data_IF_729299397866
#
_entry.id   IF_729299397866
#
_cell.length_a   1.000
_cell.length_b   1.000
_cell.length_c   1.000
_cell.angle_alpha   90.00
_cell.angle_beta   90.00
_cell.angle_gamma   90.00
#
_symmetry.space_group_name_H-M   'P 1'
#
loop_
_entity.id
_entity.type
_entity.pdbx_description
1 polymer ?
#
# COMPACT_ATOMS: atom_id res chain seq x y z
N UNK A 1 25.34 -28.43 -9.55
CA UNK A 1 24.91 -28.65 -10.74
C UNK A 1 23.26 -28.93 -11.14
N UNK A 2 23.06 -29.68 -10.14
CA UNK A 2 22.00 -30.38 -10.22
C UNK A 2 20.84 -29.50 -9.74
N UNK A 3 20.57 -28.08 -8.95
CA UNK A 3 19.69 -27.30 -8.46
C UNK A 3 19.25 -26.17 -9.76
N UNK A 4 20.73 -25.71 -10.86
CA UNK A 4 20.57 -24.64 -11.88
C UNK A 4 19.37 -25.35 -12.77
N UNK A 5 19.91 -26.91 -13.05
CA UNK A 5 18.86 -27.50 -14.51
C UNK A 5 17.25 -27.51 -14.16
N UNK A 6 16.34 -27.48 -12.65
CA UNK A 6 15.10 -26.98 -12.53
C UNK A 6 14.52 -26.10 -12.27
N UNK A 7 15.72 -25.07 -13.24
CA UNK A 7 15.33 -23.11 -13.46
C UNK A 7 15.67 -22.80 -14.57
N UNK A 8 16.07 -23.93 -15.85
CA UNK A 8 16.48 -23.74 -17.15
C UNK A 8 15.05 -23.58 -17.46
N UNK A 9 14.75 -22.76 -17.82
CA UNK A 9 13.74 -22.49 -18.83
C UNK A 9 13.34 -23.43 -20.18
N UNK A 10 12.53 -24.50 -20.45
CA UNK A 10 12.46 -25.15 -21.04
C UNK A 10 12.17 -24.09 -22.42
N UNK A 11 12.80 -24.55 -23.43
CA UNK A 11 12.43 -23.38 -24.70
C UNK A 11 11.20 -24.12 -25.24
N UNK A 12 9.96 -23.19 -25.03
CA UNK A 12 8.86 -24.06 -25.70
C UNK A 12 7.80 -23.45 -26.94
N UNK A 13 7.41 -23.94 -28.07
CA UNK A 13 7.44 -23.21 -29.33
C UNK A 13 6.81 -21.98 -28.87
N UNK A 14 6.96 -21.20 -29.28
CA UNK A 14 6.56 -19.87 -29.33
C UNK A 14 5.02 -19.89 -29.78
N UNK A 15 4.18 -19.58 -29.22
CA UNK A 15 2.45 -19.74 -29.95
C UNK A 15 2.55 -18.07 -29.96
N UNK A 16 2.12 -17.67 -31.34
CA UNK A 16 2.07 -16.27 -31.88
C UNK A 16 0.80 -15.56 -30.89
N UNK A 17 -0.21 -16.25 -30.70
CA UNK A 17 -1.38 -15.80 -30.25
C UNK A 17 -1.51 -15.64 -28.97
N UNK A 18 -0.51 -16.13 -28.24
CA UNK A 18 -0.33 -15.68 -26.98
C UNK A 18 0.13 -14.07 -26.42
N UNK A 19 1.59 -13.76 -27.91
CA UNK A 19 1.77 -12.41 -27.12
C UNK A 19 0.76 -10.98 -27.11
N UNK A 20 0.37 -10.37 -26.56
CA UNK A 20 -0.51 -9.26 -27.08
C UNK A 20 0.19 -8.43 -28.18
N UNK A 21 -0.62 -7.64 -28.44
CA UNK A 21 -0.14 -6.54 -29.80
C UNK A 21 0.58 -5.61 -29.40
N UNK A 22 1.82 -4.91 -29.05
CA UNK A 22 2.58 -4.40 -28.10
C UNK A 22 3.33 -4.98 -27.59
N UNK A 23 3.70 -6.37 -27.05
CA UNK A 23 4.49 -6.91 -26.44
C UNK A 23 6.10 -5.96 -27.19
N UNK A 24 6.91 -5.44 -26.07
CA UNK A 24 7.96 -5.26 -26.40
C UNK A 24 9.39 -6.42 -26.09
N UNK A 25 9.02 -7.16 -25.99
CA UNK A 25 10.18 -8.27 -25.61
C UNK A 25 9.85 -9.45 -26.58
N UNK A 26 10.76 -8.72 -27.84
CA UNK A 26 10.87 -9.22 -29.22
C UNK A 26 11.85 -10.60 -28.62
N UNK A 27 12.28 -10.29 -27.42
CA UNK A 27 13.52 -12.10 -27.28
C UNK A 27 13.06 -13.24 -26.38
N UNK A 28 11.64 -12.69 -25.95
CA UNK A 28 11.39 -13.51 -24.89
C UNK A 28 11.59 -13.48 -23.47
N UNK A 29 13.04 -12.41 -23.15
CA UNK A 29 13.87 -12.86 -22.71
C UNK A 29 13.15 -11.98 -20.95
N UNK A 30 11.78 -11.58 -20.45
CA UNK A 30 10.97 -11.00 -19.92
C UNK A 30 10.85 -11.89 -18.51
N UNK A 31 10.01 -13.01 -19.35
CA UNK A 31 9.50 -14.16 -17.95
C UNK A 31 10.79 -14.96 -17.90
N UNK A 32 11.68 -14.75 -18.16
CA UNK A 32 13.25 -15.49 -17.67
C UNK A 32 13.88 -14.60 -16.52
N UNK A 33 14.02 -13.43 -16.64
CA UNK A 33 14.13 -12.35 -16.05
C UNK A 33 13.51 -11.96 -14.81
N UNK A 34 12.22 -11.97 -14.76
CA UNK A 34 11.26 -11.99 -13.72
C UNK A 34 10.87 -13.33 -12.99
N UNK A 35 11.58 -14.24 -13.48
CA UNK A 35 11.53 -15.71 -12.52
C UNK A 35 13.15 -15.11 -11.66
N UNK A 36 13.80 -14.96 -12.38
CA UNK A 36 15.34 -14.94 -11.90
C UNK A 36 15.05 -13.83 -10.22
N UNK A 37 14.28 -12.79 -10.84
CA UNK A 37 14.02 -11.21 -9.72
C UNK A 37 13.10 -11.89 -8.65
N UNK A 38 11.98 -12.82 -9.18
CA UNK A 38 11.37 -13.08 -7.99
C UNK A 38 12.50 -14.54 -6.89
N UNK A 39 13.35 -15.00 -7.42
CA UNK A 39 14.38 -15.74 -6.83
C UNK A 39 14.97 -14.98 -5.68
N UNK A 40 15.57 -14.18 -6.64
CA UNK A 40 16.37 -12.89 -5.84
C UNK A 40 16.09 -11.95 -4.81
N UNK A 41 14.68 -11.74 -5.32
CA UNK A 41 13.27 -10.47 -4.84
C UNK A 41 12.01 -11.25 -4.44
N UNK A 42 12.00 -12.19 -3.97
CA UNK A 42 10.29 -12.87 -3.64
C UNK A 42 9.69 -11.34 -3.28
N UNK A 43 8.57 -11.24 -4.21
CA UNK A 43 7.43 -10.59 -3.40
C UNK A 43 7.63 -8.91 -4.32
N UNK A 44 8.94 -8.48 -4.86
CA UNK A 44 9.03 -7.44 -5.28
C UNK A 44 8.65 -7.69 -6.91
N UNK A 45 7.99 -6.24 -7.84
CA UNK A 45 7.58 -6.06 -8.33
C UNK A 45 8.80 -4.22 -9.03
N UNK A 46 8.60 -4.10 -10.11
CA UNK A 46 8.86 -2.84 -10.40
C UNK A 46 8.02 -1.48 -10.34
N UNK A 47 6.83 -1.45 -9.78
CA UNK A 47 5.73 -0.80 -9.09
C UNK A 47 6.13 -0.32 -7.84
N UNK A 48 7.00 -0.91 -6.98
CA UNK A 48 7.55 -1.25 -6.01
C UNK A 48 8.46 0.47 -5.75
N UNK A 49 7.99 1.46 -5.82
CA UNK A 49 8.86 2.59 -5.55
C UNK A 49 9.04 3.47 -4.09
N UNK A 50 7.81 2.76 -3.50
CA UNK A 50 8.10 3.72 -2.16
C UNK A 50 7.91 2.52 -0.97
N UNK A 51 9.13 2.58 -0.37
CA UNK A 51 8.72 1.35 0.62
C UNK A 51 7.90 1.59 1.54
N UNK A 52 7.82 2.60 1.51
CA UNK A 52 6.56 3.20 2.55
C UNK A 52 5.34 2.48 2.75
N UNK A 53 4.68 2.39 1.53
CA UNK A 53 3.66 2.06 1.09
C UNK A 53 3.66 0.50 2.27
N UNK A 54 5.01 0.10 2.67
CA UNK A 54 4.30 -1.36 3.74
C UNK A 54 3.92 -0.48 4.93
N UNK A 55 4.02 0.38 5.46
CA UNK A 55 3.18 1.37 6.46
C UNK A 55 2.21 1.28 6.32
N UNK A 56 1.56 1.91 5.41
CA UNK A 56 0.40 1.96 4.78
C UNK A 56 -0.28 0.88 4.52
N UNK A 57 -0.03 -0.40 4.27
CA UNK A 57 -0.58 -1.57 3.93
C UNK A 57 -0.65 -2.14 5.77
N UNK A 58 0.07 -1.68 6.63
CA UNK A 58 0.05 -2.16 7.96
C UNK A 58 -1.09 -1.50 8.67
N UNK A 59 -1.43 -0.12 8.41
CA UNK A 59 -2.19 0.58 8.89
C UNK A 59 -3.71 0.22 8.08
N UNK A 60 -3.39 -0.01 7.00
CA UNK A 60 -5.03 -0.52 6.20
C UNK A 60 -5.40 -1.76 6.69
N UNK A 61 -4.30 -2.80 6.74
CA UNK A 61 -5.19 -4.03 7.86
C UNK A 61 -5.33 -3.59 9.10
N UNK A 62 -4.95 -3.24 9.67
CA UNK A 62 -5.24 -2.60 11.02
C UNK A 62 -6.76 -1.82 10.98
N UNK A 63 -7.21 -0.89 10.21
CA UNK A 63 -8.52 -0.48 9.93
C UNK A 63 -9.42 -0.69 9.83
N UNK A 64 -8.69 -1.88 8.43
CA UNK A 64 -9.93 -3.16 8.06
C UNK A 64 -10.66 -4.04 8.87
N UNK A 65 -9.50 -4.35 10.21
CA UNK A 65 -9.86 -5.65 11.33
C UNK A 65 -11.03 -4.84 11.98
N UNK A 66 -10.40 -3.32 12.05
CA UNK A 66 -11.54 -3.02 12.85
C UNK A 66 -12.93 -2.92 12.42
N UNK A 67 -12.96 -2.28 11.35
CA UNK A 67 -14.32 -1.70 10.65
C UNK A 67 -15.06 -3.07 10.34
N UNK A 68 -14.18 -4.33 9.98
CA UNK A 68 -14.84 -5.93 10.33
C UNK A 68 -15.84 -6.23 11.05
N UNK A 69 -15.27 -5.46 12.79
CA UNK A 69 -16.55 -5.77 13.63
C UNK A 69 -17.71 -4.53 13.57
N UNK A 70 -17.67 -3.16 12.79
CA UNK A 70 -18.70 -2.31 12.99
C UNK A 70 -19.33 -3.03 11.31
N UNK A 71 -18.96 -3.78 10.87
CA UNK A 71 -19.86 -4.19 9.21
C UNK A 71 -21.17 -5.36 9.49
N UNK A 72 -22.44 -5.23 9.22
CA UNK A 72 -23.30 -6.31 9.38
C UNK A 72 -22.92 -7.82 8.37
N UNK A 73 -22.28 -7.66 7.67
CA UNK A 73 -21.52 -8.94 6.62
C UNK A 73 -20.12 -9.15 6.32
N UNK A 74 -19.81 -9.96 7.63
CA UNK A 74 -18.28 -10.48 7.67
C UNK A 74 -17.53 -10.74 6.34
N UNK A 75 -18.08 -11.12 5.68
CA UNK A 75 -17.89 -12.08 4.41
C UNK A 75 -16.94 -11.51 3.60
N UNK A 76 -17.15 -10.57 2.92
CA UNK A 76 -16.56 -9.09 2.18
C UNK A 76 -16.21 -8.09 2.67
N UNK A 77 -16.41 -7.89 4.04
CA UNK A 77 -16.05 -6.60 4.41
C UNK A 77 -14.75 -6.29 5.22
N UNK A 78 -14.00 -7.09 4.99
CA UNK A 78 -12.24 -6.35 5.17
C UNK A 78 -11.83 -6.48 4.13
N UNK A 79 -12.13 -6.69 2.73
CA UNK A 79 -11.48 -6.33 1.26
C UNK A 79 -12.13 -4.95 1.08
N UNK A 80 -13.45 -4.82 1.67
CA UNK A 80 -14.26 -3.83 1.28
C UNK A 80 -13.44 -2.84 1.75
N UNK A 81 -13.49 -2.86 2.82
CA UNK A 81 -12.79 -1.96 3.99
C UNK A 81 -11.14 -1.23 3.61
N UNK A 82 -10.61 -2.33 3.36
CA UNK A 82 -9.07 -1.65 2.71
C UNK A 82 -9.37 -0.71 1.71
N UNK A 83 -10.17 -1.18 0.86
CA UNK A 83 -10.43 -0.29 -0.60
C UNK A 83 -10.79 0.88 -0.31
N UNK A 84 -11.88 0.90 0.40
CA UNK A 84 -12.45 2.27 0.85
C UNK A 84 -11.40 3.38 1.89
N UNK A 85 -10.54 2.60 2.53
CA UNK A 85 -9.77 2.94 2.94
C UNK A 85 -8.49 3.70 2.28
N UNK A 86 -8.42 2.79 1.14
CA UNK A 86 -7.34 3.19 0.72
C UNK A 86 -7.60 4.54 -0.08
N UNK A 87 -9.29 4.61 -0.59
CA UNK A 87 -9.28 5.77 -1.52
C UNK A 87 -9.15 6.63 -0.99
N UNK A 88 -9.76 6.67 0.47
CA UNK A 88 -9.84 8.04 1.39
C UNK A 88 -7.90 8.31 1.74
N UNK A 89 -7.01 7.84 1.59
CA UNK A 89 -5.69 7.83 2.18
C UNK A 89 -5.09 8.37 0.65
N UNK A 90 -5.46 8.11 -0.23
CA UNK A 90 -5.11 8.76 -1.85
C UNK A 90 -5.45 9.88 -1.61
N UNK A 91 -6.51 10.22 -1.98
CA UNK A 91 -7.75 11.54 -1.27
C UNK A 91 -6.89 12.44 -0.78
N UNK A 92 -6.94 12.32 0.33
CA UNK A 92 -6.79 12.91 1.41
C UNK A 92 -4.96 13.62 0.94
N UNK A 93 -3.84 12.44 0.47
CA UNK A 93 -2.78 13.14 -0.12
C UNK A 93 -2.95 13.73 -1.37
N UNK A 94 -3.50 13.61 -2.26
CA UNK A 94 -3.83 14.48 -3.49
C UNK A 94 -4.75 15.82 -2.85
N UNK A 95 -5.51 15.90 -1.80
CA UNK A 95 -5.94 17.59 -1.85
C UNK A 95 -4.91 18.26 -0.87
N UNK A 96 -4.34 17.84 -0.09
CA UNK A 96 -3.16 18.32 0.26
C UNK A 96 -2.29 19.13 -0.60
N UNK A 97 -2.20 18.71 -1.99
CA UNK A 97 -0.96 18.93 -2.64
C UNK A 97 -1.73 19.72 -3.96
N UNK A 98 -3.55 19.34 -3.98
CA UNK A 98 -3.87 20.07 -5.44
C UNK A 98 -3.46 21.89 -5.01
N UNK A 99 -3.54 22.32 -4.30
CA UNK A 99 -3.73 23.40 -3.49
C UNK A 99 -1.87 24.40 -3.72
N UNK A 100 -1.05 23.04 -3.57
CA UNK A 100 0.70 23.29 -3.59
C UNK A 100 0.86 22.47 -5.19
N UNK A 101 1.08 23.22 -6.38
CA UNK A 101 1.80 22.40 -7.21
C UNK A 101 3.19 21.89 -7.52
N UNK A 102 3.34 22.98 -6.76
CA UNK A 102 5.03 22.65 -6.85
C UNK A 102 5.65 21.46 -5.97
N UNK A 103 5.14 21.61 -4.64
CA UNK A 103 5.05 19.99 -4.00
C UNK A 103 3.63 18.65 -4.29
N UNK A 104 2.98 18.97 -5.30
CA UNK A 104 1.89 18.30 -5.74
C UNK A 104 3.38 16.71 -6.13
N UNK A 105 3.97 17.03 -7.42
CA UNK A 105 4.89 15.54 -7.64
C UNK A 105 6.16 14.89 -7.07
N UNK A 106 6.51 15.30 -5.44
CA UNK A 106 7.24 15.00 -4.66
C UNK A 106 6.37 14.09 -3.79
N UNK A 107 5.24 14.43 -3.47
CA UNK A 107 4.33 13.74 -2.14
C UNK A 107 3.84 12.36 -2.94
N UNK A 108 3.02 12.78 -4.36
CA UNK A 108 2.35 11.95 -5.30
C UNK A 108 2.97 11.23 -6.26
N UNK A 109 4.03 11.62 -6.51
CA UNK A 109 4.78 10.95 -7.60
C UNK A 109 5.13 9.57 -7.36
N UNK A 110 4.28 9.15 -8.05
CA UNK A 110 4.68 7.07 -8.03
C UNK A 110 3.40 6.73 -7.01
N UNK A 111 2.50 7.22 -6.63
CA UNK A 111 1.60 6.79 -5.81
C UNK A 111 0.35 6.50 -6.64
N UNK A 112 0.11 5.30 -6.44
CA UNK A 112 -1.30 4.32 -7.26
C UNK A 112 -2.22 5.06 -6.97
N UNK A 113 -2.71 5.45 -8.57
CA UNK A 113 -4.31 6.11 -8.38
C UNK A 113 -4.68 7.80 -8.18
N UNK A 114 -3.50 8.57 -7.74
CA UNK A 114 -2.95 9.68 -7.66
C UNK A 114 -3.43 10.60 -8.84
N UNK A 115 -3.06 10.54 -10.05
CA UNK A 115 -3.35 11.09 -11.14
C UNK A 115 -4.88 11.03 -11.27
N UNK A 116 -5.88 9.83 -11.08
CA UNK A 116 -6.83 9.49 -11.31
C UNK A 116 -7.72 10.65 -10.46
N UNK A 117 -7.75 10.62 -8.94
CA UNK A 117 -7.62 11.39 -8.09
C UNK A 117 -7.74 12.43 -7.97
N UNK A 118 -6.29 13.01 -8.70
CA UNK A 118 -6.45 14.46 -8.83
C UNK A 118 -7.51 15.28 -10.20
N UNK A 119 -7.55 14.42 -10.97
CA UNK A 119 -8.74 14.65 -11.96
C UNK A 119 -9.74 14.79 -11.58
N UNK A 120 -9.99 13.68 -10.98
CA UNK A 120 -11.52 13.75 -10.33
C UNK A 120 -11.76 14.69 -8.94
N UNK A 121 -10.91 15.07 -8.51
CA UNK A 121 -11.03 16.45 -7.83
C UNK A 121 -11.50 17.47 -8.55
N UNK A 122 -10.43 17.51 -9.23
CA UNK A 122 -10.56 19.05 -10.16
C UNK A 122 -11.84 19.43 -10.94
N UNK A 123 -11.94 18.14 -11.37
CA UNK A 123 -13.64 17.79 -12.02
C UNK A 123 -15.21 18.25 -10.73
N UNK A 124 -14.45 18.51 -9.72
CA UNK A 124 -15.72 18.50 -8.75
C UNK A 124 -16.22 17.27 -8.31
N UNK A 125 -15.65 16.14 -9.11
CA UNK A 125 -16.42 15.10 -7.77
C UNK A 125 -15.63 15.18 -6.84
N UNK A 126 -16.70 14.72 -6.01
CA UNK A 126 -16.11 14.45 -4.34
C UNK A 126 -16.17 13.40 -3.90
N UNK A 127 -16.23 12.17 -4.63
CA UNK A 127 -16.34 10.62 -4.39
C UNK A 127 -15.15 10.09 -5.18
N UNK A 128 -14.47 9.30 -4.67
CA UNK A 128 -13.39 8.10 -5.70
C UNK A 128 -14.29 6.88 -5.88
N UNK A 129 -14.31 6.71 -6.61
CA UNK A 129 -15.59 5.00 -6.77
C UNK A 129 -15.16 4.05 -7.75
N UNK A 130 -15.93 3.13 -7.96
CA UNK A 130 -15.55 2.08 -9.00
C UNK A 130 -14.78 2.49 -10.64
N UNK A 131 -15.96 4.03 -10.95
CA UNK A 131 -15.69 4.43 -12.39
C UNK A 131 -14.95 5.11 -12.15
N UNK A 132 -14.24 6.16 -11.20
CA UNK A 132 -13.91 7.38 -11.73
C UNK A 132 -11.71 7.39 -10.42
N UNK A 133 -11.85 5.86 -10.45
CA UNK A 133 -10.53 5.55 -9.50
C UNK A 133 -10.24 4.63 -10.33
N UNK A 134 -9.04 3.57 -9.69
CA UNK A 134 -8.43 2.53 -10.61
C UNK A 134 -9.36 1.46 -10.54
N UNK A 135 -9.01 0.92 -11.95
CA UNK A 135 -9.94 0.13 -12.64
C UNK A 135 -8.84 -1.46 -11.76
N UNK A 136 -9.53 -2.27 -11.04
CA UNK A 136 -8.79 -3.23 -10.48
C UNK A 136 -7.71 -3.03 -9.38
N UNK A 137 -8.21 -1.89 -8.37
CA UNK A 137 -7.90 -1.07 -7.72
C UNK A 137 -7.12 -2.12 -6.65
N UNK A 138 -7.70 -3.58 -5.87
CA UNK A 138 -7.28 -4.69 -5.49
C UNK A 138 -5.99 -5.02 -6.17
N UNK A 139 -5.34 -4.64 -7.33
CA UNK A 139 -4.02 -5.26 -7.10
C UNK A 139 -3.16 -3.93 -8.14
N UNK A 140 -4.34 -3.03 -8.36
CA UNK A 140 -3.11 -1.64 -9.28
C UNK A 140 -3.31 -0.53 -8.02
N UNK A 141 -3.91 -0.59 -6.49
CA UNK A 141 -3.63 0.07 -5.83
C UNK A 141 -2.63 0.09 -4.94
N UNK A 142 -2.58 1.47 -4.01
CA UNK A 142 -1.46 1.38 -3.07
C UNK A 142 -0.91 -0.12 -2.50
N UNK A 143 -2.31 -0.60 -1.78
CA UNK A 143 -2.62 -1.83 -1.13
C UNK A 143 -1.92 -2.97 -2.27
N UNK A 144 -2.63 -2.97 -2.81
CA UNK A 144 -2.11 -4.26 -4.04
C UNK A 144 -1.10 -4.13 -4.70
N UNK A 145 -0.34 -3.32 -4.76
CA UNK A 145 0.99 -3.20 -5.37
C UNK A 145 1.84 -3.78 -4.44
N UNK A 146 1.92 -3.39 -3.18
CA UNK A 146 2.97 -4.08 -2.47
C UNK A 146 2.51 -5.38 -1.52
N UNK A 147 1.55 -5.27 -1.62
CA UNK A 147 0.68 -6.63 -0.92
C UNK A 147 1.41 -8.15 -0.46
N UNK A 148 2.09 -8.42 -1.78
CA UNK A 148 3.08 -9.50 -1.97
C UNK A 148 4.23 -9.59 -1.07
N UNK A 149 4.49 -8.37 -1.06
CA UNK A 149 5.68 -7.93 -0.42
C UNK A 149 5.66 -8.12 0.86
N UNK A 150 4.57 -7.12 1.25
CA UNK A 150 4.33 -7.21 2.73
C UNK A 150 3.74 -8.47 3.19
N UNK A 151 3.47 -9.35 2.53
CA UNK A 151 2.87 -11.20 3.05
C UNK A 151 4.39 -11.43 3.40
N UNK A 152 5.61 -11.52 2.36
CA UNK A 152 6.99 -11.70 2.48
C UNK A 152 7.29 -11.46 3.19
N UNK A 153 7.42 -10.43 3.63
CA UNK A 153 7.71 -9.85 5.40
C UNK A 153 7.53 -9.42 6.43
N UNK A 154 6.18 -10.25 6.59
CA UNK A 154 5.59 -10.34 7.54
C UNK A 154 4.85 -9.74 8.06
N UNK A 155 4.46 -8.49 7.40
CA UNK A 155 3.79 -7.23 8.06
C UNK A 155 2.30 -7.54 7.66
N UNK A 156 2.01 -8.01 6.91
CA UNK A 156 0.24 -8.92 7.11
C UNK A 156 0.66 -10.56 6.74
N UNK A 157 -0.28 -10.91 7.03
CA UNK A 157 -0.34 -12.66 6.94
C UNK A 157 -0.92 -13.18 5.28
N UNK A 158 -1.16 -13.83 5.35
CA UNK A 158 -2.21 -14.62 3.97
C UNK A 158 -3.28 -14.34 4.54
N UNK A 159 -4.02 -13.62 4.94
CA UNK A 159 -5.25 -13.45 5.58
C UNK A 159 -5.36 -12.30 5.33
N UNK A 160 -4.29 -11.23 5.03
CA UNK A 160 -4.15 -10.20 5.34
C UNK A 160 -4.34 -9.27 6.22
N UNK A 161 -4.14 -10.00 7.61
CA UNK A 161 -4.22 -9.25 9.12
C UNK A 161 -2.88 -9.12 9.19
N UNK A 162 -2.73 -7.93 10.23
CA UNK A 162 -1.43 -8.05 11.11
C UNK A 162 -0.57 -8.66 11.06
N UNK A 163 0.76 -8.65 10.74
CA UNK A 163 1.59 -9.68 11.04
C UNK A 163 2.32 -9.06 12.11
N UNK A 164 3.24 -9.90 12.78
CA UNK A 164 4.49 -9.44 13.61
C UNK A 164 5.32 -8.29 13.12
N UNK A 165 5.72 -8.24 12.29
CA UNK A 165 6.53 -7.21 11.78
C UNK A 165 5.48 -5.93 11.62
N UNK A 166 4.46 -6.10 10.64
CA UNK A 166 3.64 -5.11 10.86
C UNK A 166 3.39 -4.40 12.64
N UNK A 167 3.12 -4.89 12.93
CA UNK A 167 3.19 -4.73 14.55
C UNK A 167 4.43 -3.59 14.97
N UNK A 168 5.87 -4.42 14.44
CA UNK A 168 6.46 -3.52 15.20
C UNK A 168 7.17 -2.09 14.66
N UNK A 169 6.61 -2.35 13.11
CA UNK A 169 6.39 -0.82 12.21
C UNK A 169 5.64 -0.13 12.65
N UNK A 170 4.04 -0.38 13.10
CA UNK A 170 3.05 0.43 13.30
C UNK A 170 3.59 0.98 14.55
N UNK A 171 3.68 0.48 15.97
CA UNK A 171 4.91 0.84 16.87
C UNK A 171 5.95 1.89 16.58
N UNK A 172 6.84 1.60 15.93
CA UNK A 172 7.89 2.60 15.09
C UNK A 172 7.08 3.71 14.72
N UNK A 173 6.45 3.81 14.12
CA UNK A 173 5.49 4.77 12.96
C UNK A 173 4.87 5.74 13.63
N UNK A 174 3.63 5.08 14.63
CA UNK A 174 3.00 5.61 15.95
C UNK A 174 4.07 6.42 16.89
N UNK A 175 5.33 6.39 17.00
CA UNK A 175 5.93 7.19 18.10
C UNK A 175 6.66 7.93 17.02
N UNK A 176 6.84 8.22 15.80
CA UNK A 176 7.15 8.53 15.28
C UNK A 176 6.00 10.31 14.57
N UNK A 177 5.22 9.72 14.60
CA UNK A 177 3.92 10.55 14.61
C UNK A 177 3.00 10.82 15.53
N UNK A 178 3.84 10.77 16.92
CA UNK A 178 3.51 11.30 18.39
C UNK A 178 1.56 10.54 18.18
N UNK A 179 1.31 9.19 18.19
CA UNK A 179 0.11 8.38 17.99
C UNK A 179 0.22 7.21 19.03
N UNK A 180 0.74 7.72 20.38
CA UNK A 180 0.84 6.85 21.39
C UNK A 180 -0.53 5.78 21.68
N UNK A 181 -0.86 5.04 22.06
CA UNK A 181 -1.57 3.72 21.77
C UNK A 181 -2.36 3.32 20.65
N UNK A 182 -2.03 3.52 19.51
CA UNK A 182 -2.00 2.80 18.58
C UNK A 182 -2.59 1.33 18.46
N UNK A 183 -2.33 0.66 19.10
CA UNK A 183 -2.35 -1.01 19.30
C UNK A 183 -2.69 -1.38 20.60
N UNK A 184 -2.97 0.27 21.66
CA UNK A 184 -3.25 -0.31 22.60
C UNK A 184 -4.78 -0.63 22.92
N UNK A 185 -5.53 -2.10 23.19
CA UNK A 185 -6.79 -1.57 23.23
C UNK A 185 -7.60 -1.09 24.49
N UNK A 186 -6.70 -1.26 25.59
CA UNK A 186 -7.31 -0.74 26.83
C UNK A 186 -7.43 1.21 26.82
N UNK A 187 -6.59 1.89 26.63
CA UNK A 187 -6.52 3.21 26.65
C UNK A 187 -7.25 3.99 25.38
N UNK A 188 -8.36 3.83 25.62
CA UNK A 188 -9.52 4.60 24.27
C UNK A 188 -9.07 5.49 24.28
N UNK A 189 -8.47 6.39 25.21
CA UNK A 189 -8.24 8.17 25.31
C UNK A 189 -6.83 8.47 24.67
N UNK A 190 -5.89 7.63 24.27
CA UNK A 190 -4.67 7.98 23.37
C UNK A 190 -4.94 8.47 22.14
N UNK A 191 -4.10 9.17 22.16
CA UNK A 191 -3.81 9.87 20.43
C UNK A 191 -3.91 9.12 19.81
N UNK A 192 -3.38 7.62 19.23
CA UNK A 192 -3.06 7.02 18.46
C UNK A 192 -4.83 6.06 18.31
N UNK A 193 -5.17 5.93 19.23
CA UNK A 193 -6.57 5.28 19.73
C UNK A 193 -7.81 6.13 18.45
N UNK A 194 -7.55 7.19 19.04
CA UNK A 194 -8.38 8.50 18.82
C UNK A 194 -8.18 8.29 17.31
N UNK A 195 -7.04 8.86 17.12
CA UNK A 195 -6.53 8.60 15.17
C UNK A 195 -7.73 6.92 14.74
N UNK A 196 -7.21 6.13 14.91
CA UNK A 196 -7.62 5.27 14.31
C UNK A 196 -9.03 4.37 14.58
N UNK A 197 -9.97 5.02 15.36
CA UNK A 197 -11.43 5.27 15.86
C UNK A 197 -11.67 6.04 14.25
N UNK A 198 -11.17 6.96 14.28
CA UNK A 198 -11.70 8.62 13.42
C UNK A 198 -11.38 7.68 12.10
N UNK A 199 -10.59 7.46 11.50
CA UNK A 199 -10.43 6.81 10.53
C UNK A 199 -11.10 5.67 9.66
N UNK A 200 -11.18 4.75 10.80
CA UNK A 200 -12.17 3.45 11.12
C UNK A 200 -13.78 3.88 10.87
N UNK A 201 -14.43 5.14 11.45
CA UNK A 201 -15.66 5.27 11.57
C UNK A 201 -15.86 5.96 9.24
N UNK A 202 -14.34 7.31 9.43
CA UNK A 202 -14.20 7.14 8.27
C UNK A 202 -14.47 6.18 6.94
N UNK A 203 -13.68 5.36 7.16
CA UNK A 203 -14.53 4.23 6.26
C UNK A 203 -15.13 3.20 6.11
N UNK A 204 -15.94 3.47 7.42
CA UNK A 204 -16.99 2.54 7.79
C UNK A 204 -18.39 3.08 7.03
N UNK A 205 -18.32 4.75 7.24
CA UNK A 205 -19.17 5.69 6.18
C UNK A 205 -19.27 5.55 4.58
N UNK A 206 -17.92 5.92 4.38
CA UNK A 206 -17.52 5.47 2.93
C UNK A 206 -18.32 4.16 2.51
N UNK A 207 -17.69 3.27 3.33
CA UNK A 207 -18.14 2.11 2.61
C UNK A 207 -19.27 1.35 2.52
N UNK A 208 -20.49 1.83 3.73
CA UNK A 208 -21.53 1.80 4.21
C UNK A 208 -22.80 2.96 3.44
N UNK A 209 -22.52 3.93 3.68
CA UNK A 209 -23.17 5.08 3.23
C UNK A 209 -23.12 5.95 2.51
N UNK A 210 -21.88 5.30 1.43
CA UNK A 210 -21.44 5.77 0.09
C UNK A 210 -21.08 7.43 0.87
N UNK A 211 -21.26 7.92 1.92
CA UNK A 211 -20.71 9.07 2.23
C UNK A 211 -19.55 10.06 1.82
N UNK A 212 -19.01 10.75 1.97
CA UNK A 212 -17.56 11.54 1.38
C UNK A 212 -17.51 12.35 2.50
N UNK A 213 -16.66 12.83 2.93
CA UNK A 213 -15.93 13.83 3.82
C UNK A 213 -16.40 15.39 3.09
N UNK A 214 -16.41 16.18 3.61
CA UNK A 214 -16.58 17.53 3.35
C UNK A 214 -15.37 17.93 2.87
N UNK A 215 -15.05 18.99 1.82
CA UNK A 215 -14.03 19.44 1.63
C UNK A 215 -13.39 19.70 2.50
N UNK A 216 -13.45 20.64 3.68
CA UNK A 216 -13.24 20.80 4.39
C UNK A 216 -13.00 20.12 5.77
N UNK A 217 -13.24 19.03 5.93
CA UNK A 217 -13.02 18.29 6.82
C UNK A 217 -11.42 17.86 7.24
N UNK A 218 -11.51 18.39 8.48
CA UNK A 218 -9.77 18.34 9.23
C UNK A 218 -9.41 16.90 8.76
N UNK A 219 -9.57 16.21 8.74
CA UNK A 219 -9.40 14.52 9.04
C UNK A 219 -8.08 14.16 7.74
N UNK A 220 -8.45 15.08 6.71
CA UNK A 220 -7.68 14.93 5.18
C UNK A 220 -6.52 15.03 5.71
N UNK A 221 -5.65 16.13 6.14
CA UNK A 221 -4.64 16.42 6.96
C UNK A 221 -4.28 15.47 7.73
N UNK A 222 -4.67 15.10 8.35
CA UNK A 222 -4.83 14.17 9.95
C UNK A 222 -3.95 12.72 9.04
N UNK A 223 -4.79 12.34 8.34
CA UNK A 223 -4.97 11.02 7.47
C UNK A 223 -2.91 11.21 6.46
N UNK A 224 -3.18 12.70 5.44
CA UNK A 224 -2.50 12.54 4.95
C UNK A 224 -0.76 12.59 5.20
N UNK A 225 -0.79 13.26 6.26
CA UNK A 225 0.19 14.04 7.18
C UNK A 225 1.33 12.85 7.69
N UNK A 226 0.55 12.08 8.35
CA UNK A 226 1.62 10.71 9.10
C UNK A 226 1.43 9.20 8.05
N UNK A 227 0.76 9.01 7.04
CA UNK A 227 1.00 8.48 5.85
C UNK A 227 1.93 9.06 4.50
N UNK A 228 1.92 10.00 4.33
CA UNK A 228 2.84 10.93 3.33
C UNK A 228 3.96 10.31 2.68
N UNK A 229 4.31 9.49 1.84
CA UNK A 229 5.19 8.93 0.90
C UNK A 229 6.33 9.44 1.09
N UNK A 230 6.71 10.41 1.38
CA UNK A 230 7.90 11.44 1.68
C UNK A 230 8.04 11.86 2.94
N UNK A 231 7.52 11.33 4.61
CA UNK A 231 7.22 11.73 5.35
C UNK A 231 7.91 10.82 6.46
N UNK A 232 8.70 9.87 6.28
CA UNK A 232 9.28 8.44 6.78
C UNK A 232 9.82 9.22 8.27
N UNK A 233 9.56 8.38 9.14
CA UNK A 233 9.90 8.72 10.46
C UNK A 233 11.27 7.82 10.67
N UNK A 234 12.14 8.40 11.66
CA UNK A 234 13.43 7.72 11.96
C UNK A 234 13.50 6.54 12.57
N UNK A 235 12.90 6.21 13.26
CA UNK A 235 12.17 4.65 14.14
C UNK A 235 11.88 3.73 12.85
N UNK A 236 10.88 4.35 12.35
CA UNK A 236 9.85 3.64 10.73
C UNK A 236 10.70 3.40 10.01
N UNK A 237 11.62 4.50 9.23
CA UNK A 237 12.60 4.19 8.13
C UNK A 237 14.07 3.09 9.03
N UNK A 238 14.54 2.69 10.21
CA UNK A 238 15.22 1.88 10.97
C UNK A 238 14.53 0.69 10.41
N UNK A 239 12.77 0.17 10.92
CA UNK A 239 12.33 -0.92 10.45
C UNK A 239 12.18 -1.51 9.45
N UNK A 240 11.67 -0.20 8.51
CA UNK A 240 11.59 -0.67 6.84
C UNK A 240 13.21 -0.97 6.49
N UNK A 241 14.29 -0.69 6.64
CA UNK A 241 15.66 -1.05 6.42
C UNK A 241 15.82 -2.24 6.64
N UNK A 242 15.44 -2.35 8.01
CA UNK A 242 15.83 -4.15 8.47
C UNK A 242 15.17 -5.37 7.69
N UNK A 243 13.59 -4.81 7.24
CA UNK A 243 13.04 -6.02 7.01
C UNK A 243 13.16 -5.76 5.50
N UNK A 244 13.26 -4.73 4.69
CA UNK A 244 14.22 -4.79 3.39
C UNK A 244 15.09 -5.63 3.25
N UNK A 245 16.37 -5.39 3.84
CA UNK A 245 17.87 -6.12 4.09
C UNK A 245 17.90 -7.03 4.92
N UNK A 246 16.60 -7.63 5.69
CA UNK A 246 17.03 -8.75 6.68
C UNK A 246 17.15 -9.95 5.83
N UNK A 247 17.11 -9.95 4.52
CA UNK A 247 17.28 -11.43 3.91
C UNK A 247 19.13 -11.16 3.47
N UNK A 248 20.04 -12.22 3.89
CA UNK A 248 20.96 -12.20 3.18
C UNK A 248 21.59 -11.97 1.27
N UNK A 249 20.43 -12.42 1.02
CA UNK A 249 20.78 -12.00 -0.66
C UNK A 249 20.19 -10.86 -1.39
N UNK A 250 19.28 -10.15 -0.30
CA UNK A 250 19.16 -8.80 -0.62
C UNK A 250 19.39 -7.34 -0.13
N UNK A 251 20.00 -8.15 0.98
CA UNK A 251 21.35 -7.68 1.70
C UNK A 251 22.26 -6.96 0.90
N UNK A 252 22.92 -8.29 0.37
CA UNK A 252 24.19 -8.19 -0.31
C UNK A 252 24.02 -7.26 -1.71
N UNK A 253 22.55 -7.96 -2.20
CA UNK A 253 22.67 -7.21 -3.60
C UNK A 253 21.95 -5.59 -3.11
N UNK A 254 21.78 -4.84 -2.27
CA UNK A 254 21.53 -3.42 -1.78
C UNK A 254 23.22 -3.34 -1.92
N UNK A 255 24.06 -3.72 -0.91
CA UNK A 255 25.34 -3.50 -0.56
C UNK A 255 26.13 -2.85 -2.07
N UNK A 256 25.67 -3.62 -3.35
CA UNK A 256 26.37 -3.58 -4.17
C UNK A 256 26.02 -2.92 -4.89
N UNK A 257 24.86 -2.20 -4.78
CA UNK A 257 24.32 -1.26 -6.04
C UNK A 257 24.15 0.22 -4.90
N UNK A 258 24.31 0.26 -3.42
CA UNK A 258 24.90 1.58 -3.20
C UNK A 258 26.52 1.84 -3.08
#
# INVERSE_FOLDING_TARGET
MALLAKYLPRATPLDPAEDPPGSVDPLGTLGPAERIAEVLFPGFTARMWRPRLLTFVAVAALVAERAKSKLSSPEDGSLSARLSFERLFVSAVVRQHVREPDNWQRATRRLPGSLLARRALLSGDTLLGRTNFLKGQAVNGPYGVVARLARHLGVIDEDDVLGRNGEELLLAWSADKELPGLLDEDNSGSAGKQWLDRFTQATVAHLVEQQWRSPGWSGWQELAEPLRPDNVGKRERTILHSLLGGDPIRGRCIELLC
#
